data_IF_421829670228
#
_entry.id   IF_421829670228
#
_cell.length_a   1.000
_cell.length_b   1.000
_cell.length_c   1.000
_cell.angle_alpha   90.00
_cell.angle_beta   90.00
_cell.angle_gamma   90.00
#
_symmetry.space_group_name_H-M   'P 1'
#
loop_
_entity.id
_entity.type
_entity.pdbx_description
1 polymer ?
#
# COMPACT_ATOMS: atom_id res chain seq x y z
N UNK A 1 27.90 6.89 0.40
CA UNK A 1 26.56 7.33 1.04
C UNK A 1 25.91 6.32 1.06
N UNK A 2 25.15 6.68 2.49
CA UNK A 2 24.30 5.66 2.57
C UNK A 2 22.41 6.18 2.17
N UNK A 3 21.65 5.27 1.48
CA UNK A 3 20.95 5.98 1.68
C UNK A 3 19.21 4.67 1.83
N UNK A 4 18.36 5.45 3.04
CA UNK A 4 17.18 4.48 3.41
C UNK A 4 15.82 4.56 2.51
N UNK A 5 15.62 3.40 2.44
CA UNK A 5 14.00 2.96 1.29
C UNK A 5 13.36 2.61 2.50
N UNK A 6 12.01 3.57 2.99
CA UNK A 6 11.16 3.23 3.47
C UNK A 6 10.20 2.24 2.60
N UNK A 7 9.96 0.73 2.89
CA UNK A 7 9.63 -0.04 1.25
C UNK A 7 7.95 -0.92 1.63
N UNK A 8 8.46 -1.76 0.87
CA UNK A 8 6.96 -2.50 1.15
C UNK A 8 5.93 -2.23 -0.31
N UNK A 9 6.53 -1.65 -1.41
CA UNK A 9 5.91 -1.73 -2.33
C UNK A 9 6.53 -2.18 -3.76
N UNK A 10 6.63 -2.21 -5.28
CA UNK A 10 6.85 -2.94 -6.18
C UNK A 10 8.43 -1.90 -6.29
N UNK A 11 7.86 -0.43 -6.24
CA UNK A 11 7.98 1.27 -6.93
C UNK A 11 9.46 0.64 -5.73
N UNK A 12 9.49 0.46 -4.24
CA UNK A 12 10.35 0.77 -3.82
C UNK A 12 11.56 -0.29 -3.54
N UNK A 13 11.25 -1.64 -3.87
CA UNK A 13 12.12 -3.10 -4.71
C UNK A 13 12.86 -2.42 -6.06
N UNK A 14 11.95 -2.13 -6.97
CA UNK A 14 12.32 -1.59 -8.20
C UNK A 14 13.31 -0.41 -7.81
N UNK A 15 13.36 0.96 -6.99
CA UNK A 15 14.31 1.88 -6.46
C UNK A 15 15.47 1.30 -6.23
N UNK A 16 15.56 -0.25 -5.23
CA UNK A 16 16.60 -0.78 -4.52
C UNK A 16 17.17 -1.25 -5.53
N UNK A 17 17.08 -2.15 -6.55
CA UNK A 17 17.89 -2.79 -7.82
C UNK A 17 18.08 -1.63 -8.29
N UNK A 18 17.44 -0.90 -9.00
CA UNK A 18 18.26 0.59 -9.71
C UNK A 18 19.10 1.13 -8.57
N UNK A 19 19.62 1.48 -7.32
CA UNK A 19 20.17 2.51 -6.84
C UNK A 19 21.38 1.27 -6.51
N UNK A 20 21.03 0.25 -6.17
CA UNK A 20 21.83 -0.63 -5.44
C UNK A 20 23.25 -1.05 -6.95
N UNK A 21 22.77 -0.29 -7.86
CA UNK A 21 23.63 -0.39 -8.92
C UNK A 21 24.61 0.46 -9.42
N UNK A 22 24.71 1.47 -8.41
CA UNK A 22 25.08 2.79 -8.42
C UNK A 22 26.54 2.53 -7.44
N UNK A 23 27.63 2.64 -7.95
CA UNK A 23 28.76 2.82 -7.52
C UNK A 23 29.15 4.02 -6.08
N UNK A 24 29.22 3.66 -5.08
CA UNK A 24 29.10 4.34 -4.21
C UNK A 24 28.15 4.54 -3.14
N UNK A 25 27.14 3.94 -3.46
CA UNK A 25 25.84 4.20 -3.06
C UNK A 25 25.44 2.48 -1.88
N UNK A 26 25.58 2.99 -0.33
CA UNK A 26 24.71 2.17 0.25
C UNK A 26 23.55 2.00 0.31
N UNK A 27 22.82 1.31 0.21
CA UNK A 27 21.68 0.93 0.21
C UNK A 27 20.63 0.29 1.10
N UNK A 28 19.92 0.79 2.20
CA UNK A 28 18.97 -0.12 2.96
C UNK A 28 18.00 -0.04 2.64
N UNK A 29 17.14 -1.19 2.38
CA UNK A 29 15.42 -1.22 2.73
C UNK A 29 14.93 -1.50 4.09
N UNK A 30 13.82 -0.77 4.14
CA UNK A 30 13.03 -1.21 5.86
C UNK A 30 11.76 -1.15 5.19
N UNK A 31 11.59 -2.70 5.63
CA UNK A 31 10.73 -3.31 5.59
C UNK A 31 9.75 -3.58 6.93
N UNK A 32 8.27 -3.04 7.18
CA UNK A 32 7.41 -3.03 8.51
C UNK A 32 7.18 -4.16 8.95
N UNK A 33 7.87 -5.55 8.74
CA UNK A 33 7.35 -6.80 9.06
C UNK A 33 6.08 -7.38 8.75
N UNK A 34 4.95 -7.00 8.10
CA UNK A 34 3.79 -7.54 8.24
C UNK A 34 3.67 -8.09 7.55
N UNK A 35 3.91 -9.29 6.62
CA UNK A 35 4.29 -10.18 5.65
C UNK A 35 5.06 -11.16 6.17
N UNK A 36 4.50 -12.75 6.47
CA UNK A 36 5.51 -13.44 7.08
C UNK A 36 7.10 -13.89 6.07
N UNK A 37 6.49 -14.05 5.12
CA UNK A 37 7.34 -14.55 4.23
C UNK A 37 7.10 -13.25 2.84
N UNK A 38 7.97 -11.81 2.97
CA UNK A 38 8.05 -10.92 2.25
C UNK A 38 8.80 -11.54 0.83
N UNK A 39 8.33 -10.85 -0.61
CA UNK A 39 9.59 -10.73 -1.34
C UNK A 39 10.84 -9.48 -0.93
N UNK A 40 11.59 -10.15 -0.74
CA UNK A 40 12.53 -9.40 -0.73
C UNK A 40 13.21 -8.44 -1.50
N UNK A 41 13.76 -6.93 -1.29
CA UNK A 41 14.58 -5.83 -1.94
C UNK A 41 15.76 -6.69 -2.24
N UNK A 42 16.86 -6.02 -3.36
CA UNK A 42 18.28 -6.25 -3.26
C UNK A 42 18.68 -4.86 -2.97
N UNK A 43 20.22 -5.58 -1.98
CA UNK A 43 20.53 -5.30 -0.97
C UNK A 43 20.07 -5.57 0.62
N UNK A 44 20.90 -4.92 1.18
CA UNK A 44 20.56 -4.80 2.93
C UNK A 44 19.48 -4.65 2.97
N UNK A 45 18.60 -5.03 3.98
CA UNK A 45 17.19 -5.23 4.15
C UNK A 45 17.07 -5.45 5.98
N UNK A 46 16.52 -4.09 6.54
CA UNK A 46 15.89 -4.46 8.09
C UNK A 46 14.44 -4.09 8.13
N UNK A 47 13.95 -5.12 8.91
CA UNK A 47 12.44 -5.29 9.29
C UNK A 47 12.38 -5.15 10.67
N UNK A 48 11.33 -4.37 10.66
CA UNK A 48 11.03 -4.24 11.93
C UNK A 48 10.19 -2.71 11.93
N UNK A 49 9.63 -2.20 13.09
CA UNK A 49 8.75 -0.95 13.30
C UNK A 49 10.28 -0.24 13.87
N UNK A 50 10.34 1.03 13.68
CA UNK A 50 11.40 1.81 14.06
C UNK A 50 10.57 2.85 15.33
N UNK A 51 10.06 2.27 15.98
CA UNK A 51 9.08 2.90 17.39
C UNK A 51 8.54 4.39 17.13
N UNK A 52 8.25 4.33 15.81
CA UNK A 52 7.79 5.56 15.94
C UNK A 52 8.59 6.72 15.35
N UNK A 53 7.99 7.67 14.92
CA UNK A 53 9.00 9.16 14.82
C UNK A 53 10.45 9.09 15.31
N UNK A 54 10.09 9.26 16.96
CA UNK A 54 11.27 9.31 17.46
C UNK A 54 12.12 8.52 17.83
N UNK A 55 11.59 6.80 17.27
CA UNK A 55 12.87 5.91 16.98
C UNK A 55 13.43 6.08 15.47
N UNK A 56 12.86 6.69 14.27
CA UNK A 56 13.41 7.04 13.48
C UNK A 56 14.26 7.87 13.46
N UNK A 57 13.98 8.65 14.06
CA UNK A 57 14.77 10.06 14.58
C UNK A 57 16.34 9.47 15.32
N UNK A 58 16.35 8.46 15.84
CA UNK A 58 17.34 7.93 16.62
C UNK A 58 18.16 7.21 15.84
N UNK A 59 17.73 6.30 14.63
CA UNK A 59 18.12 5.72 13.83
C UNK A 59 18.91 6.17 12.54
N UNK A 60 18.43 7.57 12.44
CA UNK A 60 18.48 8.21 11.53
C UNK A 60 19.63 9.53 11.67
N UNK A 61 19.78 9.14 13.41
CA UNK A 61 20.76 10.01 13.83
C UNK A 61 21.82 9.22 13.98
N UNK A 62 22.26 7.96 14.21
CA UNK A 62 22.96 7.00 14.00
C UNK A 62 23.76 6.68 12.97
N UNK A 63 22.56 6.38 11.90
CA UNK A 63 23.17 6.04 11.07
C UNK A 63 23.91 6.96 9.45
N UNK A 64 23.18 8.34 10.19
CA UNK A 64 23.39 9.54 8.95
C UNK A 64 23.13 8.98 7.80
N UNK A 65 22.35 8.69 7.29
CA UNK A 65 21.92 8.01 6.08
C UNK A 65 21.60 9.99 5.01
N UNK A 66 22.62 9.90 3.73
CA UNK A 66 22.50 10.78 3.23
C UNK A 66 20.83 11.37 2.47
N UNK A 67 20.36 10.35 2.21
CA UNK A 67 18.57 10.31 1.89
C UNK A 67 17.94 9.32 2.68
N UNK A 68 16.70 9.94 2.79
CA UNK A 68 15.78 8.96 2.40
C UNK A 68 14.41 8.86 1.53
N UNK A 69 14.26 7.58 1.00
CA UNK A 69 13.31 7.54 -0.03
C UNK A 69 11.77 6.83 0.52
N UNK A 70 10.69 7.49 1.12
CA UNK A 70 9.64 6.73 1.12
C UNK A 70 9.24 6.25 0.32
N UNK A 71 8.73 5.09 0.21
CA UNK A 71 8.48 4.16 -1.32
C UNK A 71 7.63 3.35 -0.59
N UNK A 72 6.63 3.89 0.94
CA UNK A 72 5.88 2.98 1.58
C UNK A 72 4.30 2.61 0.62
N UNK A 73 3.76 2.11 1.09
CA UNK A 73 2.14 2.15 0.31
C UNK A 73 1.60 3.22 0.56
N UNK A 74 0.34 3.29 -0.19
CA UNK A 74 0.24 4.75 0.02
C UNK A 74 -1.20 5.12 0.81
N UNK A 75 -1.31 3.78 1.77
CA UNK A 75 -2.38 3.58 2.73
C UNK A 75 -1.39 3.81 4.08
N UNK A 76 -0.22 4.09 3.89
CA UNK A 76 1.29 3.66 5.14
C UNK A 76 1.16 5.49 5.83
N UNK A 77 0.49 5.63 5.83
CA UNK A 77 0.23 6.64 6.39
C UNK A 77 0.94 7.03 7.83
N UNK A 78 0.96 6.55 8.93
CA UNK A 78 1.73 6.68 9.75
C UNK A 78 3.16 6.73 9.66
N UNK A 79 4.01 5.49 8.94
CA UNK A 79 5.10 5.96 8.33
C UNK A 79 5.73 7.12 7.76
N UNK A 80 5.21 6.99 7.23
CA UNK A 80 4.87 8.65 5.80
C UNK A 80 5.13 9.84 6.70
N UNK A 81 3.83 9.93 8.21
CA UNK A 81 4.38 11.21 8.62
C UNK A 81 5.57 11.09 9.93
N UNK A 82 5.76 9.21 9.95
CA UNK A 82 6.87 9.01 10.63
C UNK A 82 8.51 9.83 10.22
N UNK A 83 8.54 9.71 8.93
CA UNK A 83 9.58 9.87 7.81
C UNK A 83 9.49 11.64 7.54
N UNK A 84 8.53 11.71 7.39
CA UNK A 84 8.56 13.47 7.56
C UNK A 84 8.98 14.61 9.17
N UNK A 85 8.91 13.87 10.06
CA UNK A 85 9.04 14.15 10.85
C UNK A 85 10.64 14.21 11.65
N UNK A 86 10.98 12.89 11.38
CA UNK A 86 12.25 12.36 11.48
C UNK A 86 13.35 13.29 10.63
N UNK A 87 13.20 13.25 9.76
CA UNK A 87 14.09 14.08 8.35
C UNK A 87 14.05 15.12 8.73
N UNK A 88 12.59 16.13 9.20
CA UNK A 88 12.59 17.44 9.21
C UNK A 88 13.64 17.69 10.27
N UNK A 89 13.80 16.68 11.59
CA UNK A 89 13.98 16.79 12.85
C UNK A 89 15.86 17.06 12.61
N UNK A 90 16.14 15.97 11.78
CA UNK A 90 17.49 15.46 11.58
C UNK A 90 18.20 16.15 10.28
N UNK A 91 17.16 17.15 10.12
CA UNK A 91 17.67 17.54 8.70
C UNK A 91 18.14 16.60 7.40
N UNK A 92 17.56 15.58 7.38
CA UNK A 92 18.08 14.21 6.55
C UNK A 92 16.91 14.68 4.89
N UNK A 93 17.46 14.76 4.24
CA UNK A 93 16.42 14.90 2.74
C UNK A 93 15.47 13.88 2.97
N UNK A 94 14.48 14.36 2.53
CA UNK A 94 13.39 12.81 2.36
C UNK A 94 12.67 13.22 0.91
N UNK A 95 12.13 11.95 0.18
CA UNK A 95 11.59 12.52 -1.22
C UNK A 95 10.35 11.12 -0.65
N UNK A 96 9.34 11.23 -1.45
CA UNK A 96 8.39 10.36 -1.49
C UNK A 96 7.80 10.13 -2.85
N UNK A 97 8.19 8.65 -2.72
CA UNK A 97 8.24 8.06 -4.22
C UNK A 97 6.47 7.41 -3.74
N UNK A 98 5.62 8.29 -4.97
CA UNK A 98 4.18 8.18 -4.91
C UNK A 98 3.42 8.12 -6.33
N UNK A 99 3.40 6.73 -6.93
CA UNK A 99 2.59 6.28 -8.03
C UNK A 99 1.01 7.17 -7.89
N UNK A 100 0.66 7.35 -9.14
CA UNK A 100 -0.61 7.71 -9.31
C UNK A 100 -1.92 6.89 -8.72
N UNK A 101 -2.73 7.75 -8.79
CA UNK A 101 -4.06 7.09 -8.39
C UNK A 101 -4.50 6.29 -9.88
N UNK A 102 -5.73 4.60 -9.82
CA UNK A 102 -5.95 4.64 -10.74
C UNK A 102 -7.06 5.46 -11.53
N UNK A 103 -7.33 5.96 -12.19
CA UNK A 103 -8.06 6.54 -13.36
C UNK A 103 -8.93 5.25 -13.16
N UNK A 104 -10.26 6.41 -12.81
CA UNK A 104 -11.61 6.09 -13.52
C UNK A 104 -12.11 6.25 -15.07
N UNK A 105 -12.29 5.06 -15.38
CA UNK A 105 -12.96 4.89 -16.74
C UNK A 105 -14.61 5.17 -16.96
N UNK A 106 -15.09 5.68 -18.10
CA UNK A 106 -16.48 5.31 -18.44
C UNK A 106 -17.47 4.48 -18.01
N UNK A 107 -16.97 3.36 -17.64
CA UNK A 107 -17.78 2.22 -17.76
C UNK A 107 -17.53 1.46 -15.77
N UNK A 108 -17.02 2.35 -15.63
CA UNK A 108 -16.47 2.14 -14.05
C UNK A 108 -17.58 2.69 -12.71
N UNK A 109 -17.86 2.10 -12.47
CA UNK A 109 -19.08 2.24 -11.36
C UNK A 109 -18.45 2.47 -10.10
N UNK A 110 -17.57 3.57 -9.92
CA UNK A 110 -16.95 3.72 -8.60
C UNK A 110 -17.69 4.60 -7.64
N UNK A 111 -17.67 4.57 -6.38
CA UNK A 111 -18.36 5.43 -5.31
C UNK A 111 -16.51 5.06 -4.38
N UNK A 112 -16.37 6.77 -4.97
CA UNK A 112 -15.59 7.20 -4.08
C UNK A 112 -15.52 7.85 -2.56
N UNK A 113 -15.04 6.86 -1.69
CA UNK A 113 -14.96 7.46 0.00
C UNK A 113 -13.94 7.60 0.65
N UNK A 114 -13.77 8.29 1.36
CA UNK A 114 -13.08 9.16 2.20
C UNK A 114 -12.19 8.18 3.35
N UNK A 115 -12.09 7.11 3.93
CA UNK A 115 -12.08 6.02 4.88
C UNK A 115 -12.43 4.86 4.30
N UNK A 116 -12.00 4.00 5.31
CA UNK A 116 -12.48 2.07 5.66
C UNK A 116 -13.71 2.72 6.17
N UNK A 117 -13.70 3.37 7.69
CA UNK A 117 -14.94 3.41 8.45
C UNK A 117 -16.41 3.89 7.29
N UNK A 118 -15.99 4.99 6.29
CA UNK A 118 -16.84 5.43 5.19
C UNK A 118 -17.31 4.21 3.98
N UNK A 119 -16.26 3.19 3.95
CA UNK A 119 -16.52 2.19 3.11
C UNK A 119 -17.19 1.75 3.96
N UNK A 120 -17.13 0.79 5.24
CA UNK A 120 -18.61 -0.07 5.26
C UNK A 120 -19.71 0.60 5.66
N UNK A 121 -19.82 1.93 5.97
CA UNK A 121 -21.60 2.60 6.24
C UNK A 121 -22.10 2.53 5.17
N UNK A 122 -21.18 2.46 3.93
CA UNK A 122 -21.63 2.51 2.80
C UNK A 122 -22.55 1.35 1.79
N UNK A 123 -21.94 -0.03 2.84
CA UNK A 123 -22.22 -1.44 2.23
C UNK A 123 -23.62 -1.62 2.12
N UNK A 124 -24.47 -1.36 3.73
CA UNK A 124 -25.80 -1.18 3.34
C UNK A 124 -26.43 -0.55 2.28
N UNK A 125 -27.05 -1.26 1.58
CA UNK A 125 -28.08 -0.63 0.36
C UNK A 125 -26.99 -0.70 -1.02
N UNK A 126 -25.65 -1.08 -0.90
CA UNK A 126 -25.09 -1.43 -2.25
C UNK A 126 -24.96 -2.82 -2.72
N UNK A 127 -24.90 -3.66 -2.00
CA UNK A 127 -25.14 -5.04 -2.71
C UNK A 127 -25.20 -6.31 -1.16
N UNK A 128 -25.38 -7.13 -1.03
CA UNK A 128 -25.42 -8.70 -0.35
C UNK A 128 -23.91 -9.62 -0.17
N UNK A 129 -23.48 -9.27 -1.62
CA UNK A 129 -22.07 -10.45 -1.05
C UNK A 129 -20.63 -9.49 -1.57
N UNK A 130 -20.29 -9.00 -0.50
CA UNK A 130 -19.00 -8.27 -0.76
C UNK A 130 -17.63 -8.62 -0.70
N UNK A 131 -16.92 -8.29 -1.53
CA UNK A 131 -15.17 -8.59 -2.06
C UNK A 131 -14.02 -7.77 -1.28
N UNK A 132 -13.65 -7.94 -0.38
CA UNK A 132 -12.78 -6.73 0.71
C UNK A 132 -11.30 -7.42 0.15
N UNK A 133 -11.12 -6.37 -0.41
CA UNK A 133 -9.28 -6.50 -1.28
C UNK A 133 -8.63 -5.58 -0.50
N UNK A 134 -8.67 -5.25 0.90
CA UNK A 134 -8.62 -3.92 1.62
C UNK A 134 -7.22 -4.51 2.71
N UNK A 135 -7.34 -5.69 2.37
CA UNK A 135 -5.87 -6.54 3.61
C UNK A 135 -6.24 -6.94 4.94
N UNK A 136 -5.89 -7.72 5.29
CA UNK A 136 -5.93 -8.25 6.84
C UNK A 136 -6.64 -7.17 8.01
N UNK A 137 -5.54 -5.91 8.13
CA UNK A 137 -5.34 -4.93 9.13
C UNK A 137 -6.85 -4.18 8.71
N UNK A 138 -7.61 -4.32 7.88
CA UNK A 138 -8.27 -3.52 7.58
C UNK A 138 -9.83 -4.04 7.70
N UNK A 139 -10.05 -5.41 7.53
CA UNK A 139 -11.39 -6.85 8.51
C UNK A 139 -11.79 -6.24 9.81
N UNK A 140 -11.23 -5.43 10.50
CA UNK A 140 -11.81 -5.00 11.96
C UNK A 140 -12.80 -4.13 11.84
N UNK A 141 -12.52 -3.00 10.61
CA UNK A 141 -13.86 -1.97 10.22
C UNK A 141 -14.89 -1.92 9.75
N UNK A 142 -14.74 -3.70 9.28
CA UNK A 142 -16.45 -4.03 8.97
C UNK A 142 -16.90 -4.86 9.69
N UNK A 143 -16.13 -5.81 10.93
CA UNK A 143 -16.80 -6.31 11.70
C UNK A 143 -18.23 -5.69 12.47
N UNK A 144 -18.14 -4.97 12.36
CA UNK A 144 -19.73 -4.23 13.28
C UNK A 144 -20.83 -4.37 11.91
N UNK A 145 -20.54 -4.27 10.40
CA UNK A 145 -21.40 -4.47 9.56
C UNK A 145 -22.06 -6.01 9.30
N UNK A 146 -23.47 -6.02 10.23
CA UNK A 146 -24.14 -7.48 9.77
C UNK A 146 -25.38 -7.70 8.86
N UNK A 147 -25.60 -8.85 8.45
CA UNK A 147 -26.44 -8.55 7.11
C UNK A 147 -26.11 -8.77 5.28
N UNK A 148 -24.94 -8.88 5.76
CA UNK A 148 -23.94 -9.50 4.47
C UNK A 148 -23.14 -10.46 4.71
N UNK A 149 -22.58 -11.40 3.66
CA UNK A 149 -21.41 -12.02 3.24
C UNK A 149 -20.17 -11.32 2.88
N UNK A 150 -19.49 -12.08 3.30
CA UNK A 150 -17.96 -11.08 2.94
C UNK A 150 -17.00 -12.37 2.54
N UNK A 151 -16.18 -11.75 0.93
CA UNK A 151 -15.35 -12.54 1.10
C UNK A 151 -14.31 -11.59 1.20
N UNK A 152 -12.93 -12.07 2.03
CA UNK A 152 -12.02 -11.52 2.51
C UNK A 152 -10.51 -11.81 1.64
N UNK A 153 -10.12 -11.38 1.05
CA UNK A 153 -8.64 -11.64 0.69
C UNK A 153 -7.78 -11.06 1.38
N UNK A 154 -6.32 -12.26 1.44
CA UNK A 154 -5.66 -11.33 2.41
C UNK A 154 -4.22 -12.25 1.85
N UNK A 155 -3.36 -11.82 2.42
CA UNK A 155 -1.71 -12.99 2.17
C UNK A 155 -1.85 -13.93 3.27
N UNK A 156 -2.03 -13.08 4.53
CA UNK A 156 -1.46 -13.82 5.91
C UNK A 156 -2.90 -13.96 6.26
N UNK A 157 -3.72 -14.66 7.69
CA UNK A 157 -4.37 -14.62 8.52
C UNK A 157 -4.91 -13.37 9.10
N UNK A 158 -6.12 -13.36 8.73
CA UNK A 158 -6.16 -11.62 10.02
C UNK A 158 -6.60 -11.88 11.23
N UNK A 159 -6.26 -11.45 12.26
CA UNK A 159 -6.74 -11.58 13.37
C UNK A 159 -8.12 -10.98 14.03
N UNK A 160 -8.97 -11.33 14.61
CA UNK A 160 -9.79 -10.45 15.07
C UNK A 160 -9.57 -9.64 15.46
N UNK A 161 -10.92 -8.47 15.69
CA UNK A 161 -11.96 -9.00 15.36
C UNK A 161 -12.22 -8.88 13.64
N UNK A 162 -13.30 -9.87 13.25
CA UNK A 162 -13.44 -9.54 11.51
C UNK A 162 -15.12 -9.94 11.78
N UNK A 163 -15.98 -9.63 10.64
CA UNK A 163 -16.96 -10.03 10.31
C UNK A 163 -17.54 -11.41 10.57
N UNK A 164 -18.87 -11.41 11.20
CA UNK A 164 -19.29 -12.73 11.59
C UNK A 164 -19.59 -13.65 10.48
N UNK A 165 -19.95 -13.25 9.55
CA UNK A 165 -19.99 -13.71 7.73
C UNK A 165 -18.78 -13.74 6.96
N UNK A 166 -17.86 -14.05 7.13
CA UNK A 166 -16.71 -13.68 6.16
C UNK A 166 -16.17 -15.03 6.08
N UNK A 167 -15.33 -15.19 4.40
CA UNK A 167 -15.14 -16.68 4.04
C UNK A 167 -13.43 -15.75 3.68
N UNK A 168 -12.43 -16.24 4.10
CA UNK A 168 -11.35 -15.71 4.06
C UNK A 168 -10.52 -16.30 2.83
N UNK A 169 -9.85 -15.63 2.01
CA UNK A 169 -8.85 -16.77 1.29
C UNK A 169 -7.57 -16.14 1.35
N UNK A 170 -6.41 -17.11 1.65
CA UNK A 170 -5.45 -16.89 1.50
C UNK A 170 -4.74 -16.63 0.30
N UNK A 171 -4.42 -15.67 -0.03
CA UNK A 171 -4.04 -15.47 -1.64
C UNK A 171 -2.97 -15.08 -1.89
N UNK A 172 -1.52 -15.01 -2.29
CA UNK A 172 -0.87 -13.98 -2.82
C UNK A 172 -0.54 -13.91 -4.24
N UNK A 173 -0.60 -12.72 -5.17
CA UNK A 173 -0.57 -12.68 -6.51
C UNK A 173 0.58 -13.18 -6.63
N UNK A 174 0.97 -12.80 -8.36
CA UNK A 174 0.18 -11.70 -9.23
C UNK A 174 -1.31 -12.27 -9.22
N UNK A 175 -2.44 -11.25 -9.80
CA UNK A 175 -3.52 -11.71 -10.02
C UNK A 175 -4.05 -11.36 -11.18
N UNK A 176 -5.04 -12.36 -11.72
CA UNK A 176 -5.27 -11.92 -13.30
C UNK A 176 -6.98 -11.78 -13.23
N UNK A 177 -7.10 -11.03 -14.52
CA UNK A 177 -8.34 -10.65 -14.82
C UNK A 177 -9.39 -11.81 -14.80
N UNK A 178 -8.74 -12.67 -15.55
CA UNK A 178 -9.35 -14.23 -15.65
C UNK A 178 -10.09 -14.75 -14.05
N UNK A 179 -8.77 -14.99 -13.15
CA UNK A 179 -8.96 -15.05 -12.04
C UNK A 179 -10.10 -14.33 -10.95
N UNK A 180 -9.69 -13.40 -11.87
CA UNK A 180 -10.63 -12.03 -10.38
C UNK A 180 -12.50 -12.48 -11.23
N UNK A 181 -12.75 -12.58 -12.59
CA UNK A 181 -13.73 -13.03 -12.87
C UNK A 181 -14.04 -14.48 -12.39
N UNK A 182 -13.71 -15.46 -12.19
CA UNK A 182 -13.84 -16.82 -11.85
C UNK A 182 -14.30 -16.66 -10.38
N UNK A 183 -13.82 -15.59 -9.71
CA UNK A 183 -13.40 -15.61 -7.85
C UNK A 183 -15.03 -14.68 -7.53
N UNK A 184 -15.10 -13.69 -8.77
CA UNK A 184 -16.40 -13.17 -8.38
C UNK A 184 -18.00 -13.91 -8.66
N UNK A 185 -17.97 -14.51 -9.50
CA UNK A 185 -18.93 -15.33 -9.91
C UNK A 185 -19.02 -16.39 -9.50
N UNK A 186 -18.11 -17.84 -9.03
CA UNK A 186 -18.20 -18.70 -8.03
C UNK A 186 -18.67 -18.15 -6.81
N UNK A 187 -18.40 -16.87 -5.80
CA UNK A 187 -18.71 -16.28 -4.92
C UNK A 187 -19.83 -15.26 -4.89
N UNK A 188 -20.54 -15.13 -6.19
CA UNK A 188 -21.55 -14.50 -6.47
C UNK A 188 -21.60 -13.13 -5.85
N UNK A 189 -20.27 -12.50 -5.51
CA UNK A 189 -19.74 -11.43 -5.67
C UNK A 189 -20.49 -9.97 -6.36
N UNK A 190 -21.29 -9.19 -5.44
CA UNK A 190 -22.00 -7.99 -5.89
C UNK A 190 -21.21 -6.39 -5.97
N UNK A 191 -20.19 -6.46 -4.59
CA UNK A 191 -19.62 -5.24 -4.56
C UNK A 191 -18.32 -5.13 -4.30
N UNK A 192 -17.31 -4.41 -5.05
CA UNK A 192 -16.15 -4.79 -4.66
C UNK A 192 -15.75 -3.27 -3.73
N UNK A 193 -14.74 -3.66 -2.70
CA UNK A 193 -13.97 -3.13 -1.53
C UNK A 193 -12.99 -2.93 -2.09
N UNK A 194 -11.96 -1.65 -1.91
CA UNK A 194 -11.24 -1.53 -2.72
C UNK A 194 -10.39 -0.21 -2.27
N UNK A 195 -8.33 -0.27 -1.90
CA UNK A 195 -7.82 0.92 -1.32
C UNK A 195 -7.50 1.58 -2.85
N UNK A 196 -7.41 2.60 -3.24
CA UNK A 196 -6.41 3.07 -4.39
C UNK A 196 -5.14 3.41 -4.54
N UNK A 197 -4.83 1.99 -4.33
CA UNK A 197 -3.02 1.73 -4.20
C UNK A 197 -2.71 2.09 -5.90
N UNK A 198 -3.42 2.05 -6.78
CA UNK A 198 -2.62 2.88 -7.92
C UNK A 198 -1.70 1.71 -8.78
N UNK A 199 -1.17 0.45 -8.30
CA UNK A 199 -0.67 -0.60 -8.76
C UNK A 199 -0.81 -1.35 -9.39
N UNK A 200 -0.28 -2.08 -10.68
CA UNK A 200 -0.81 -3.17 -11.22
C UNK A 200 -1.10 -4.25 -11.50
N UNK A 201 0.33 -4.53 -9.80
CA UNK A 201 -0.48 -6.05 -9.61
C UNK A 201 -1.39 -6.23 -8.95
N UNK A 202 -2.29 -5.31 -8.74
CA UNK A 202 -3.65 -5.59 -7.95
C UNK A 202 -4.59 -5.25 -8.71
N UNK A 203 -4.39 -4.52 -9.73
CA UNK A 203 -5.32 -3.71 -10.59
C UNK A 203 -6.35 -4.90 -11.20
N UNK A 204 -6.01 -5.97 -11.65
CA UNK A 204 -6.97 -6.95 -12.58
C UNK A 204 -8.38 -6.96 -11.94
N UNK A 205 -8.53 -6.69 -10.43
CA UNK A 205 -9.91 -6.88 -10.12
C UNK A 205 -11.00 -5.79 -10.31
N UNK A 206 -10.65 -4.32 -10.62
CA UNK A 206 -11.09 -3.57 -11.00
C UNK A 206 -11.72 -3.68 -12.49
N UNK A 207 -10.12 -4.35 -13.27
CA UNK A 207 -11.13 -5.01 -14.90
C UNK A 207 -12.45 -6.15 -14.30
N UNK A 208 -12.09 -6.89 -13.70
CA UNK A 208 -13.10 -8.14 -13.77
C UNK A 208 -14.79 -7.18 -13.03
N UNK A 209 -13.96 -6.11 -12.25
CA UNK A 209 -15.48 -5.92 -11.68
C UNK A 209 -16.29 -4.59 -12.76
N UNK A 210 -15.65 -4.33 -13.56
CA UNK A 210 -16.43 -3.24 -14.37
C UNK A 210 -16.99 -4.40 -15.59
N UNK A 211 -15.98 -5.26 -15.83
CA UNK A 211 -16.60 -6.38 -17.13
C UNK A 211 -17.47 -7.01 -16.62
N UNK A 212 -18.04 -7.30 -15.30
CA UNK A 212 -19.19 -7.66 -14.81
C UNK A 212 -20.03 -6.73 -14.19
N UNK A 213 -19.51 -5.47 -13.76
CA UNK A 213 -20.93 -4.33 -13.57
C UNK A 213 -20.91 -4.16 -12.05
N UNK A 214 -20.16 -4.80 -12.02
CA UNK A 214 -19.70 -4.38 -9.86
C UNK A 214 -19.88 -3.14 -9.75
N UNK A 215 -20.19 -2.29 -8.26
CA UNK A 215 -20.13 -1.00 -8.08
C UNK A 215 -18.65 -1.11 -7.29
N UNK A 216 -17.57 -0.46 -7.50
CA UNK A 216 -16.34 -0.61 -6.51
C UNK A 216 -16.62 0.89 -5.16
N UNK A 217 -16.25 0.20 -4.51
CA UNK A 217 -16.42 1.01 -3.08
C UNK A 217 -15.00 1.71 -3.08
N UNK A 218 -14.20 2.38 -3.46
CA UNK A 218 -13.34 2.47 -3.62
C UNK A 218 -12.30 3.35 -2.41
N UNK A 219 -11.78 3.56 -1.73
CA UNK A 219 -11.06 4.18 -0.88
C UNK A 219 -10.11 5.05 -1.16
N UNK A 220 -10.38 6.28 -0.86
CA UNK A 220 -9.65 7.24 -1.38
C UNK A 220 -8.17 7.70 -0.35
N UNK A 221 -7.07 7.87 -0.97
CA UNK A 221 -5.65 7.76 -0.33
C UNK A 221 -6.03 8.82 0.71
N UNK A 222 -4.99 8.66 1.89
CA UNK A 222 -4.84 9.68 2.68
C UNK A 222 -3.89 10.75 2.68
N UNK A 223 -4.14 12.14 2.75
CA UNK A 223 -3.05 12.88 1.98
C UNK A 223 -1.49 12.93 2.27
N UNK A 224 -0.87 13.25 1.36
CA UNK A 224 0.86 12.97 1.75
C UNK A 224 1.23 14.39 2.78
N UNK A 225 2.30 13.70 3.41
CA UNK A 225 2.69 14.66 4.64
C UNK A 225 3.11 16.33 3.54
N UNK A 226 2.62 17.10 4.07
CA UNK A 226 3.21 18.59 4.06
C UNK A 226 4.57 18.86 3.85
N UNK A 227 4.86 19.42 2.66
CA UNK A 227 6.27 20.22 2.47
C UNK A 227 7.30 18.51 1.73
N UNK A 228 7.45 17.79 1.97
CA UNK A 228 7.94 16.26 1.31
C UNK A 228 7.57 16.42 -0.14
N UNK A 229 8.83 16.39 -0.83
CA UNK A 229 9.16 16.76 -2.48
C UNK A 229 8.37 15.14 -2.84
N UNK A 230 8.08 15.11 -3.52
CA UNK A 230 7.53 13.85 -4.64
C UNK A 230 7.58 13.79 -5.85
N UNK A 231 7.80 12.42 -6.54
CA UNK A 231 7.78 11.96 -7.71
C UNK A 231 7.05 10.68 -7.72
N UNK A 232 6.44 10.56 -8.85
CA UNK A 232 5.81 9.44 -9.84
C UNK A 232 6.09 8.17 -9.73
N UNK A 233 7.44 8.35 -10.20
CA UNK A 233 8.24 7.01 -10.72
C UNK A 233 9.75 6.91 -10.39
N UNK A 234 10.13 6.04 -10.68
CA UNK A 234 11.53 5.27 -9.91
C UNK A 234 12.36 6.10 -10.67
N UNK A 235 12.41 6.21 -11.80
CA UNK A 235 13.72 6.98 -12.47
C UNK A 235 13.80 8.97 -11.94
N UNK A 236 12.70 9.03 -11.86
CA UNK A 236 12.77 10.23 -10.81
C UNK A 236 13.35 10.28 -9.04
N UNK A 237 13.37 9.20 -9.21
CA UNK A 237 13.40 9.15 -7.50
C UNK A 237 15.25 8.52 -7.91
N UNK A 238 16.17 7.72 -8.72
CA UNK A 238 16.84 7.27 -8.92
C UNK A 238 17.88 8.95 -9.26
N UNK A 239 17.19 9.38 -10.03
CA UNK A 239 17.55 11.11 -10.23
C UNK A 239 18.23 12.02 -8.82
N UNK A 240 16.76 11.92 -8.58
CA UNK A 240 16.84 13.03 -6.97
C UNK A 240 17.90 12.28 -5.87
N UNK A 241 17.83 11.03 -5.62
CA UNK A 241 19.23 10.22 -4.79
C UNK A 241 20.35 10.98 -5.54
N UNK A 242 20.81 10.72 -6.83
CA UNK A 242 22.03 11.30 -7.10
C UNK A 242 22.43 12.65 -7.13
N UNK A 243 21.39 13.50 -7.64
CA UNK A 243 21.63 14.88 -6.98
C UNK A 243 21.71 14.94 -5.14
N UNK A 244 21.52 14.16 -4.51
CA UNK A 244 22.11 14.42 -3.14
C UNK A 244 22.84 13.74 -2.73
N UNK A 245 23.73 12.89 -3.70
CA UNK A 245 25.04 11.93 -3.03
C UNK A 245 26.45 12.40 -3.57
N UNK A 246 26.14 13.65 -3.91
CA UNK A 246 27.11 14.65 -3.99
C UNK A 246 28.92 13.72 -3.48
#
# INVERSE_FOLDING_TARGET
MLVLILGGTAEARALSAGLAALPGLRVVSSLAGRVADPRLPVGEVISGGFGGPEGLTRWLAEHAPGAVVDATHPFARTMSESAARACAATGVPLLGLRRPGWPQGPEDAWLRVPSLKAAADALPGLGSRVFLTTGRRSLPVFAPVTGLWFLARSVDPPEPPVPANVHVILDRGPYTVAGERALIGEHRLDVLVTKDSGGELTRAKLVAARELGLPVVMVDRPPAPGGVTQVTDVADAVTWVRDHAG
#
